data_IF_572128970991
#
_entry.id   IF_572128970991
#
_cell.length_a   1.000
_cell.length_b   1.000
_cell.length_c   1.000
_cell.angle_alpha   90.00
_cell.angle_beta   90.00
_cell.angle_gamma   90.00
#
_symmetry.space_group_name_H-M   'P 1'
#
loop_
_entity.id
_entity.type
_entity.pdbx_description
1 polymer ?
#
# COMPACT_ATOMS: atom_id res chain seq x y z
N UNK A 1 13.00 -9.13 -0.86
CA UNK A 1 12.89 -8.51 0.64
C UNK A 1 12.03 -7.24 0.31
N UNK A 2 10.81 -6.63 0.90
CA UNK A 2 10.44 -5.65 1.43
C UNK A 2 10.96 -4.23 1.84
N UNK A 3 11.07 -3.49 1.60
CA UNK A 3 11.50 -2.53 1.82
C UNK A 3 10.92 -2.32 3.47
N UNK A 4 11.35 -1.82 4.64
CA UNK A 4 10.83 -1.39 5.96
C UNK A 4 9.35 -0.26 5.65
N UNK A 5 8.18 -0.56 5.91
CA UNK A 5 7.43 0.06 5.86
C UNK A 5 6.36 -0.46 4.74
N UNK A 6 6.26 -1.38 3.81
CA UNK A 6 5.98 -1.84 2.40
C UNK A 6 5.40 -2.99 2.37
N UNK A 7 4.01 -3.10 1.90
CA UNK A 7 3.75 -4.70 1.77
C UNK A 7 4.37 -4.49 -0.17
N UNK A 8 4.92 -5.29 -0.69
CA UNK A 8 4.45 -5.56 -1.95
C UNK A 8 3.28 -6.77 -2.55
N UNK A 9 2.90 -6.69 -3.25
CA UNK A 9 2.05 -7.98 -3.82
C UNK A 9 2.29 -8.45 -5.23
N UNK A 10 2.56 -9.80 -5.75
CA UNK A 10 2.99 -10.40 -6.78
C UNK A 10 2.39 -11.30 -7.07
N UNK A 11 1.56 -11.70 -8.45
CA UNK A 11 1.43 -12.98 -8.91
C UNK A 11 2.47 -13.70 -9.48
N UNK A 12 2.22 -15.24 -8.88
CA UNK A 12 3.56 -15.66 -9.60
C UNK A 12 2.49 -16.77 -10.26
N UNK A 13 3.54 -17.20 -11.43
CA UNK A 13 3.24 -18.51 -12.30
C UNK A 13 3.36 -19.48 -11.71
N UNK A 14 2.85 -20.41 -11.44
CA UNK A 14 2.96 -21.59 -11.46
C UNK A 14 3.57 -22.43 -11.99
N UNK A 15 3.89 -22.31 -13.43
CA UNK A 15 4.26 -22.89 -14.51
C UNK A 15 4.36 -21.94 -15.95
N UNK A 16 4.94 -22.31 -16.81
CA UNK A 16 4.68 -21.83 -17.93
C UNK A 16 3.21 -21.61 -18.55
N UNK A 17 2.47 -20.15 -18.73
CA UNK A 17 1.35 -19.71 -18.77
C UNK A 17 1.31 -18.89 -19.92
N UNK A 18 0.53 -18.85 -20.85
CA UNK A 18 -0.13 -17.73 -22.23
C UNK A 18 -1.53 -16.82 -21.30
N UNK A 19 -1.53 -15.85 -21.52
CA UNK A 19 -2.55 -15.00 -21.27
C UNK A 19 -2.70 -14.57 -22.23
N UNK A 20 -4.47 -14.28 -23.14
CA UNK A 20 -4.74 -13.40 -23.85
C UNK A 20 -5.80 -12.07 -23.17
N UNK A 21 -5.01 -11.33 -23.51
CA UNK A 21 -5.63 -9.61 -23.21
C UNK A 21 -6.13 -8.85 -24.46
N UNK A 22 -7.09 -8.01 -24.70
CA UNK A 22 -7.46 -7.12 -25.84
C UNK A 22 -6.55 -7.52 -26.99
N UNK A 23 -6.58 -8.86 -27.03
CA UNK A 23 -5.85 -9.25 -28.77
C UNK A 23 -4.36 -9.30 -28.66
N UNK A 24 -3.99 -9.00 -27.54
CA UNK A 24 -2.63 -9.45 -27.54
C UNK A 24 -2.29 -10.72 -26.42
N UNK A 25 -1.03 -11.35 -26.75
CA UNK A 25 -0.83 -12.45 -25.96
C UNK A 25 0.60 -12.06 -25.05
N UNK A 26 0.14 -12.30 -23.85
CA UNK A 26 1.21 -12.44 -22.90
C UNK A 26 1.81 -13.79 -22.20
N UNK A 27 3.71 -14.05 -22.47
CA UNK A 27 4.03 -15.55 -21.70
C UNK A 27 4.25 -15.60 -20.53
N UNK A 28 4.37 -15.74 -19.29
CA UNK A 28 4.75 -16.28 -18.36
C UNK A 28 5.37 -17.41 -18.19
N UNK A 29 7.13 -17.10 -17.58
CA UNK A 29 7.26 -18.55 -17.32
C UNK A 29 7.04 -19.07 -16.21
N UNK A 30 7.83 -20.40 -15.67
CA UNK A 30 7.03 -21.02 -14.62
C UNK A 30 7.90 -20.24 -13.24
N UNK A 31 7.61 -19.91 -12.55
CA UNK A 31 8.26 -19.17 -11.46
C UNK A 31 8.18 -17.48 -11.87
N UNK A 32 7.12 -16.97 -12.77
CA UNK A 32 7.84 -15.39 -12.90
C UNK A 32 6.90 -14.60 -12.22
N UNK A 33 7.29 -13.48 -11.81
CA UNK A 33 6.40 -13.01 -10.72
C UNK A 33 5.69 -11.60 -11.72
N UNK A 34 4.55 -11.09 -12.10
CA UNK A 34 4.04 -10.09 -12.29
C UNK A 34 3.73 -9.19 -10.78
N UNK A 35 4.67 -7.85 -10.89
CA UNK A 35 3.69 -7.06 -9.67
C UNK A 35 2.39 -6.54 -9.93
N UNK A 36 2.02 -6.49 -9.09
CA UNK A 36 0.16 -6.08 -8.78
C UNK A 36 0.13 -4.88 -8.18
N UNK A 37 0.54 -4.85 -6.48
CA UNK A 37 0.63 -3.58 -5.86
C UNK A 37 1.70 -3.24 -5.05
N UNK A 38 2.16 -2.22 -4.81
CA UNK A 38 2.94 -1.58 -3.73
C UNK A 38 1.80 -0.86 -2.52
N UNK A 39 1.93 -1.29 -1.36
CA UNK A 39 1.36 -0.41 -0.17
C UNK A 39 2.66 -0.47 0.47
N UNK A 40 2.40 1.37 0.69
CA UNK A 40 2.83 1.36 1.64
C UNK A 40 2.56 2.09 3.37
N UNK A 41 2.89 1.15 4.10
CA UNK A 41 2.53 1.76 5.38
C UNK A 41 3.39 2.97 6.21
N UNK A 42 3.22 4.20 6.37
CA UNK A 42 3.51 4.95 6.98
C UNK A 42 2.89 4.50 8.64
N UNK A 43 4.18 4.94 9.23
CA UNK A 43 3.38 5.65 10.82
C UNK A 43 2.97 7.00 10.66
N UNK A 44 2.05 7.35 11.33
CA UNK A 44 1.23 8.51 11.30
C UNK A 44 2.57 9.54 11.54
N UNK A 45 3.26 9.65 12.02
CA UNK A 45 4.42 11.02 12.34
C UNK A 45 5.09 11.03 10.86
N UNK A 46 5.84 10.27 10.54
CA UNK A 46 6.21 9.76 9.14
C UNK A 46 5.26 10.46 8.03
N UNK A 47 4.36 10.49 7.82
CA UNK A 47 3.29 10.17 7.38
C UNK A 47 2.85 12.16 7.07
N UNK A 48 3.26 12.34 8.29
CA UNK A 48 2.99 14.05 8.59
C UNK A 48 4.07 14.54 8.28
N UNK A 49 5.20 14.00 7.83
CA UNK A 49 6.53 14.99 7.64
C UNK A 49 6.53 15.31 5.98
N UNK A 50 6.07 13.44 5.52
CA UNK A 50 5.69 13.83 4.49
C UNK A 50 5.11 14.63 3.85
N UNK A 51 3.41 14.46 4.38
CA UNK A 51 2.72 16.06 4.19
C UNK A 51 3.06 17.79 4.38
N UNK A 52 4.07 17.66 5.44
CA UNK A 52 4.59 19.07 5.43
C UNK A 52 6.18 19.12 4.36
N UNK A 53 6.78 18.37 4.08
CA UNK A 53 7.83 18.33 2.62
C UNK A 53 6.56 18.47 1.75
N UNK A 54 5.48 18.07 1.44
CA UNK A 54 4.72 18.33 0.06
C UNK A 54 3.92 20.31 0.43
N UNK A 55 3.83 20.89 1.26
CA UNK A 55 3.72 22.24 1.65
C UNK A 55 2.33 21.47 2.37
N UNK A 56 1.90 20.97 2.74
CA UNK A 56 0.60 20.81 3.54
C UNK A 56 0.65 20.87 5.27
N UNK A 57 -0.08 21.23 5.97
CA UNK A 57 0.05 21.30 7.91
C UNK A 57 -1.10 20.36 7.94
N UNK A 58 -0.38 19.59 8.82
CA UNK A 58 -1.38 18.48 9.57
C UNK A 58 -2.04 18.84 10.84
N UNK A 59 -3.80 18.78 10.60
CA UNK A 59 -3.88 19.24 11.41
C UNK A 59 -4.74 18.58 12.71
N UNK A 60 -4.90 17.20 12.19
CA UNK A 60 -5.43 16.10 13.15
C UNK A 60 -5.11 14.71 12.31
N UNK A 61 -5.19 13.61 13.64
CA UNK A 61 -5.16 12.69 12.97
C UNK A 61 -6.08 11.97 14.01
N UNK A 62 -6.64 10.98 13.47
CA UNK A 62 -7.72 9.99 14.69
C UNK A 62 -7.08 8.06 13.70
N UNK A 63 -7.07 7.77 14.62
CA UNK A 63 -6.75 6.38 14.38
C UNK A 63 -7.63 5.50 14.59
N UNK A 64 -7.91 3.97 13.61
CA UNK A 64 -8.92 3.79 13.05
C UNK A 64 -9.00 1.71 13.63
N UNK A 65 -9.92 0.84 14.14
CA UNK A 65 -9.70 -0.14 14.16
C UNK A 65 -10.61 -1.16 14.96
N UNK A 66 -11.01 -1.86 14.65
CA UNK A 66 -12.63 -3.08 15.04
C UNK A 66 -11.76 -3.27 16.70
N UNK A 67 -11.83 -2.91 17.74
CA UNK A 67 -11.93 -3.29 19.08
C UNK A 67 -11.95 -4.66 19.42
N UNK A 68 -13.21 -5.63 18.76
CA UNK A 68 -13.34 -7.05 18.41
C UNK A 68 -12.53 -7.48 17.15
N UNK A 69 -11.91 -6.88 16.54
CA UNK A 69 -11.52 -7.36 15.71
C UNK A 69 -10.20 -8.61 15.39
N UNK A 70 -9.92 -8.84 14.49
CA UNK A 70 -9.13 -10.23 14.12
C UNK A 70 -7.57 -9.87 15.14
N UNK A 71 -7.03 -8.40 15.10
CA UNK A 71 -6.33 -8.04 16.25
C UNK A 71 -6.91 -7.46 16.80
N UNK A 72 -7.51 -7.64 18.04
CA UNK A 72 -8.42 -6.40 19.22
C UNK A 72 -7.23 -5.90 19.65
N UNK A 73 -7.84 -4.22 19.61
CA UNK A 73 -7.12 -3.07 19.52
C UNK A 73 -5.90 -2.60 18.80
N UNK A 74 -5.95 -3.00 17.29
CA UNK A 74 -4.95 -2.60 16.55
C UNK A 74 -5.51 -1.49 15.89
N UNK A 75 -4.64 -0.39 15.90
CA UNK A 75 -5.43 0.37 14.38
C UNK A 75 -4.86 0.13 13.24
N UNK A 76 -5.49 -0.48 12.51
CA UNK A 76 -5.77 -0.71 11.11
C UNK A 76 -5.37 0.94 10.27
N UNK A 77 -5.93 1.49 10.30
CA UNK A 77 -5.57 2.69 9.18
C UNK A 77 -5.74 4.02 10.35
N UNK A 78 -5.27 4.97 9.69
CA UNK A 78 -4.85 6.31 10.13
C UNK A 78 -5.67 7.52 9.61
N UNK A 79 -6.54 8.29 9.39
CA UNK A 79 -7.09 9.34 8.77
C UNK A 79 -6.58 10.57 9.38
N UNK A 80 -6.22 11.76 8.31
CA UNK A 80 -5.12 12.85 8.37
C UNK A 80 -5.70 13.73 7.72
N UNK A 81 -6.81 15.28 8.82
CA UNK A 81 -6.84 15.90 8.01
C UNK A 81 -5.26 17.05 7.89
N UNK A 82 -5.79 17.13 6.55
CA UNK A 82 -4.31 18.43 6.18
C UNK A 82 -5.59 19.87 5.61
N UNK A 83 -4.17 21.12 6.07
CA UNK A 83 -4.67 22.58 5.50
C UNK A 83 -3.55 22.24 4.54
N UNK A 84 -3.51 23.19 3.34
CA UNK A 84 -3.05 23.74 2.89
C UNK A 84 -3.15 25.08 2.55
N UNK A 85 -2.52 25.94 3.35
CA UNK A 85 -2.39 27.33 3.04
C UNK A 85 -1.73 27.68 1.35
N UNK A 86 -2.77 28.73 1.17
CA UNK A 86 -3.11 29.45 0.05
C UNK A 86 -1.31 30.35 -0.44
#
# INVERSE_FOLDING_TARGET
>A
GDGVGRVSMHLVSRGPQVIALAGRRFAFAAGEGLHTEDSYKYAPEAFRALARAAGWEPVACWTGGDPQGWVPGAALFSLHLLHRPP
#
